data_IF_813687807492
#
_entry.id   IF_813687807492
#
_cell.length_a   1.000
_cell.length_b   1.000
_cell.length_c   1.000
_cell.angle_alpha   90.00
_cell.angle_beta   90.00
_cell.angle_gamma   90.00
#
_symmetry.space_group_name_H-M   'P 1'
#
loop_
_entity.id
_entity.type
_entity.pdbx_description
1 polymer ?
#
# COMPACT_ATOMS: atom_id res chain seq x y z
N UNK A 1 13.69 4.34 -28.07
CA UNK A 1 13.84 5.41 -26.67
C UNK A 1 14.60 6.64 -26.79
N UNK A 2 15.57 6.88 -26.38
CA UNK A 2 16.71 7.79 -26.10
C UNK A 2 16.62 8.88 -27.67
N UNK A 3 16.82 8.34 -28.43
CA UNK A 3 16.59 9.14 -29.84
C UNK A 3 15.23 9.95 -30.08
N UNK A 4 14.17 9.70 -29.66
CA UNK A 4 13.09 9.72 -30.15
C UNK A 4 12.91 10.91 -28.79
N UNK A 5 13.14 10.87 -27.17
CA UNK A 5 13.21 11.64 -26.44
C UNK A 5 13.91 12.57 -27.20
N UNK A 6 15.20 12.58 -27.41
CA UNK A 6 16.06 13.86 -27.60
C UNK A 6 15.35 14.78 -28.79
N UNK A 7 15.04 13.93 -29.91
CA UNK A 7 14.20 14.44 -31.03
C UNK A 7 13.12 15.20 -30.33
N UNK A 8 11.91 14.88 -29.87
CA UNK A 8 10.78 15.03 -28.90
C UNK A 8 11.40 16.30 -28.62
N UNK A 9 12.28 16.37 -27.46
CA UNK A 9 12.92 17.88 -26.70
C UNK A 9 13.48 18.99 -27.74
N UNK A 10 14.34 18.18 -28.90
CA UNK A 10 14.76 19.35 -29.76
C UNK A 10 14.01 19.71 -30.14
N UNK A 11 12.49 19.74 -30.45
CA UNK A 11 11.32 19.97 -31.07
C UNK A 11 10.62 20.62 -30.43
N UNK A 12 10.94 20.52 -28.53
CA UNK A 12 10.22 21.82 -27.75
C UNK A 12 8.67 21.06 -27.59
N UNK A 13 8.57 20.06 -28.06
CA UNK A 13 7.70 19.03 -27.94
C UNK A 13 7.54 18.63 -26.27
N UNK A 14 6.23 18.54 -25.29
CA UNK A 14 5.91 18.68 -24.17
C UNK A 14 5.69 16.92 -24.28
N UNK A 15 6.67 16.20 -23.24
CA UNK A 15 6.77 15.00 -22.60
C UNK A 15 6.06 14.43 -21.45
N UNK A 16 5.25 13.75 -21.07
CA UNK A 16 5.04 13.19 -19.74
C UNK A 16 4.99 11.67 -19.57
N UNK A 17 6.28 11.34 -18.55
CA UNK A 17 5.98 10.38 -18.08
C UNK A 17 6.26 9.24 -16.84
N UNK A 18 5.10 8.40 -16.60
CA UNK A 18 5.09 8.00 -15.00
C UNK A 18 6.16 6.87 -15.03
N UNK A 19 6.17 6.81 -14.11
CA UNK A 19 7.14 5.77 -13.21
C UNK A 19 6.91 4.89 -11.89
N UNK A 20 6.86 3.67 -11.48
CA UNK A 20 6.36 3.02 -10.74
C UNK A 20 8.06 3.41 -8.81
N UNK A 21 8.97 4.52 -9.96
CA UNK A 21 10.45 4.20 -9.07
C UNK A 21 10.81 5.71 -9.25
N UNK A 22 11.74 6.72 -8.75
CA UNK A 22 12.00 7.53 -8.97
C UNK A 22 13.46 7.70 -10.05
N UNK A 23 13.43 8.33 -11.02
CA UNK A 23 14.44 8.35 -12.28
C UNK A 23 15.75 7.62 -11.93
N UNK A 24 16.48 8.01 -10.70
CA UNK A 24 17.18 7.18 -10.35
C UNK A 24 17.61 5.86 -9.88
N UNK A 25 16.15 5.35 -9.63
CA UNK A 25 16.29 3.84 -9.04
C UNK A 25 15.72 3.17 -10.42
N UNK A 26 15.44 3.10 -11.21
CA UNK A 26 14.73 2.53 -12.38
C UNK A 26 16.06 1.42 -13.09
N UNK A 27 16.06 0.55 -12.47
CA UNK A 27 16.98 -0.17 -12.86
C UNK A 27 17.36 -0.60 -14.65
N UNK A 28 18.43 -1.33 -15.21
CA UNK A 28 18.10 -1.40 -16.43
C UNK A 28 18.23 -0.29 -17.50
N UNK A 29 17.86 1.15 -16.69
CA UNK A 29 17.99 2.05 -17.40
C UNK A 29 19.55 2.51 -17.68
N UNK A 30 20.02 3.56 -18.63
CA UNK A 30 21.15 4.01 -19.30
C UNK A 30 21.37 5.29 -18.12
N UNK A 31 22.19 5.61 -17.36
CA UNK A 31 22.82 6.85 -16.69
C UNK A 31 22.20 7.89 -17.63
N UNK A 32 22.66 7.92 -18.64
CA UNK A 32 22.11 9.03 -19.70
C UNK A 32 20.56 9.52 -19.66
N UNK A 33 20.10 8.59 -19.83
CA UNK A 33 18.46 8.87 -19.56
C UNK A 33 17.96 9.20 -17.97
N UNK A 34 18.59 8.17 -17.03
CA UNK A 34 17.91 8.79 -15.59
C UNK A 34 18.26 10.52 -15.73
N UNK A 35 19.81 10.81 -15.63
CA UNK A 35 19.71 12.32 -16.04
C UNK A 35 18.95 12.94 -16.73
N UNK A 36 18.81 12.85 -17.76
CA UNK A 36 17.81 13.88 -18.86
C UNK A 36 15.98 13.69 -17.79
N UNK A 37 15.86 12.66 -17.69
CA UNK A 37 14.50 12.38 -15.92
C UNK A 37 14.76 13.60 -15.54
N UNK A 38 15.59 13.66 -14.81
CA UNK A 38 15.55 14.30 -13.50
C UNK A 38 16.17 16.31 -13.65
N UNK A 39 16.75 16.13 -15.52
CA UNK A 39 16.80 17.47 -15.39
C UNK A 39 15.26 18.09 -15.24
N UNK A 40 14.03 17.55 -15.63
CA UNK A 40 12.88 18.12 -15.73
C UNK A 40 12.30 18.09 -14.56
N UNK A 41 10.51 18.13 -14.33
CA UNK A 41 9.84 18.10 -13.06
C UNK A 41 9.52 17.20 -12.61
N UNK A 42 10.07 16.57 -11.45
CA UNK A 42 10.08 15.14 -10.88
C UNK A 42 8.88 15.46 -9.88
N UNK A 43 7.64 15.24 -9.87
CA UNK A 43 6.42 15.05 -8.54
C UNK A 43 6.49 13.74 -8.42
N UNK A 44 6.65 13.67 -7.37
CA UNK A 44 5.94 12.64 -6.22
C UNK A 44 4.60 11.85 -6.22
N UNK A 45 3.91 10.77 -6.71
CA UNK A 45 2.99 10.38 -6.02
C UNK A 45 2.35 9.42 -4.89
N UNK A 46 1.77 10.25 -3.86
CA UNK A 46 1.82 9.78 -2.22
C UNK A 46 0.55 9.07 -2.68
N UNK A 47 0.52 8.20 -1.54
CA UNK A 47 -0.90 7.27 -1.55
C UNK A 47 -2.10 8.38 -1.23
N UNK A 48 -2.77 7.67 -1.37
CA UNK A 48 -3.96 8.75 -0.71
C UNK A 48 -4.44 8.62 0.55
N UNK A 49 -5.02 9.87 0.63
CA UNK A 49 -5.70 10.04 2.05
C UNK A 49 -6.80 9.89 2.11
N UNK A 50 -7.58 9.83 3.41
CA UNK A 50 -8.85 9.85 3.22
C UNK A 50 -9.57 10.90 2.85
N UNK A 51 -9.16 12.24 2.92
CA UNK A 51 -9.43 13.45 1.87
C UNK A 51 -9.54 12.92 0.63
N UNK A 52 -8.36 12.96 -0.01
CA UNK A 52 -8.32 12.49 -1.68
C UNK A 52 -9.44 11.31 -1.90
N UNK A 53 -9.84 10.29 -1.33
CA UNK A 53 -10.83 9.09 -1.66
C UNK A 53 -12.38 9.50 -1.37
N UNK A 54 -12.39 10.70 -0.36
CA UNK A 54 -13.51 11.31 -0.36
C UNK A 54 -14.02 12.16 -1.48
N UNK A 55 -13.11 12.88 -1.87
CA UNK A 55 -13.43 13.82 -3.13
C UNK A 55 -13.08 12.60 -4.87
N UNK A 56 -12.51 11.78 -4.73
CA UNK A 56 -12.69 10.83 -5.56
C UNK A 56 -14.31 10.11 -5.92
N UNK A 57 -14.63 9.84 -4.51
CA UNK A 57 -15.80 9.08 -5.10
C UNK A 57 -16.94 10.40 -4.65
N UNK A 58 -16.75 11.76 -4.66
CA UNK A 58 -18.26 12.28 -4.68
C UNK A 58 -17.91 12.44 -6.11
N UNK A 59 -16.25 12.88 -6.10
CA UNK A 59 -16.64 13.10 -8.25
C UNK A 59 -17.32 12.20 -8.64
N UNK A 60 -16.88 11.03 -8.66
CA UNK A 60 -17.09 9.75 -9.59
C UNK A 60 -18.92 9.18 -9.15
N UNK A 61 -19.49 9.84 -8.07
CA UNK A 61 -20.92 9.66 -7.60
C UNK A 61 -21.72 10.50 -8.76
N UNK A 62 -21.17 11.92 -8.78
CA UNK A 62 -21.53 12.76 -9.88
C UNK A 62 -21.57 11.92 -10.94
N UNK A 63 -20.55 11.46 -11.43
CA UNK A 63 -20.76 11.13 -13.24
C UNK A 63 -21.40 9.91 -12.60
N UNK A 64 -21.33 9.13 -12.43
CA UNK A 64 -22.42 8.03 -12.09
C UNK A 64 -24.05 8.27 -11.94
N UNK A 65 -24.25 9.64 -11.26
CA UNK A 65 -25.89 10.05 -11.62
C UNK A 65 -26.06 10.51 -12.80
N UNK A 66 -24.94 10.84 -13.61
CA UNK A 66 -25.69 10.56 -15.09
C UNK A 66 -25.53 9.63 -15.95
N UNK A 67 -25.00 8.33 -15.66
CA UNK A 67 -25.36 7.47 -16.09
C UNK A 67 -26.63 6.30 -15.64
N UNK A 68 -27.11 6.71 -14.16
CA UNK A 68 -28.08 5.90 -13.34
C UNK A 68 -29.10 7.11 -13.14
N UNK A 69 -30.13 7.65 -13.83
CA UNK A 69 -30.82 8.61 -13.86
C UNK A 69 -31.70 7.96 -12.60
N UNK A 70 -32.27 8.61 -11.48
CA UNK A 70 -33.39 8.33 -10.50
C UNK A 70 -32.45 7.41 -9.48
N UNK A 71 -31.11 7.17 -9.50
CA UNK A 71 -30.62 6.29 -8.37
C UNK A 71 -30.11 7.22 -7.25
N UNK A 72 -30.84 7.36 -5.89
CA UNK A 72 -30.75 8.03 -5.08
C UNK A 72 -29.12 7.25 -4.11
N UNK A 73 -28.45 8.02 -3.76
CA UNK A 73 -27.27 7.25 -2.55
C UNK A 73 -27.77 8.30 -1.39
N UNK A 74 -27.86 7.60 -0.09
CA UNK A 74 -27.88 8.35 1.36
C UNK A 74 -27.09 8.96 1.84
N UNK A 75 -27.42 10.17 2.78
CA UNK A 75 -26.03 10.05 3.82
C UNK A 75 -24.97 9.45 4.20
N UNK A 76 -23.40 9.29 4.14
CA UNK A 76 -22.54 9.06 5.23
C UNK A 76 -22.13 7.52 4.11
N UNK A 77 -22.87 7.18 2.95
CA UNK A 77 -22.15 6.25 2.31
C UNK A 77 -21.32 6.38 1.73
N UNK A 78 -20.40 7.74 1.12
CA UNK A 78 -19.50 7.68 0.28
C UNK A 78 -18.26 8.20 1.58
N UNK A 79 -18.31 8.87 2.45
CA UNK A 79 -18.01 8.68 4.12
C UNK A 79 -17.32 7.12 4.57
N UNK A 80 -18.82 6.38 4.57
CA UNK A 80 -18.19 4.66 4.66
C UNK A 80 -17.06 4.23 3.88
N UNK A 81 -17.57 4.35 2.89
CA UNK A 81 -16.59 3.67 1.70
C UNK A 81 -15.11 4.05 1.86
N UNK A 82 -14.96 5.67 2.12
CA UNK A 82 -13.53 6.24 2.25
C UNK A 82 -12.45 5.57 3.34
N UNK A 83 -13.40 5.66 4.08
CA UNK A 83 -13.50 4.70 5.72
C UNK A 83 -13.01 3.43 5.43
N UNK A 84 -13.87 2.70 4.58
CA UNK A 84 -13.90 0.96 4.90
C UNK A 84 -12.78 0.37 3.84
N UNK A 85 -12.44 1.53 2.73
CA UNK A 85 -11.86 0.73 1.70
C UNK A 85 -10.61 1.68 1.29
N UNK A 86 -9.49 1.60 2.01
CA UNK A 86 -8.10 1.91 2.00
C UNK A 86 -7.11 1.49 0.80
N UNK A 87 -7.00 0.28 0.76
CA UNK A 87 -6.18 -0.21 -0.06
C UNK A 87 -5.74 0.70 -1.43
N UNK A 88 -6.55 0.42 -2.24
CA UNK A 88 -6.58 0.37 -4.00
C UNK A 88 -7.94 1.31 -4.10
N UNK A 89 -7.46 3.08 -5.36
CA UNK A 89 -8.66 3.20 -5.76
C UNK A 89 -9.35 2.74 -6.80
N UNK A 90 -8.93 2.11 -7.03
CA UNK A 90 -9.52 1.24 -8.47
C UNK A 90 -10.62 0.51 -7.63
N UNK A 91 -10.20 -0.30 -6.44
CA UNK A 91 -11.76 -1.14 -5.72
C UNK A 91 -12.30 -0.09 -5.26
N UNK A 92 -11.78 1.46 -4.92
CA UNK A 92 -12.82 2.16 -4.05
C UNK A 92 -13.65 2.43 -5.23
N UNK A 93 -13.51 2.43 -6.23
CA UNK A 93 -14.02 3.33 -7.42
C UNK A 93 -15.46 1.98 -8.15
N UNK A 94 -14.81 0.76 -8.45
CA UNK A 94 -15.18 -0.29 -9.09
C UNK A 94 -16.40 -0.48 -7.48
N UNK A 95 -16.11 -0.29 -6.43
CA UNK A 95 -17.43 -0.63 -5.36
C UNK A 95 -18.19 0.21 -5.54
N UNK A 96 -17.96 1.48 -5.73
CA UNK A 96 -19.32 3.08 -6.19
C UNK A 96 -19.84 2.59 -7.12
N UNK A 97 -19.53 2.31 -8.41
CA UNK A 97 -19.59 1.58 -9.73
C UNK A 97 -20.92 0.59 -9.67
N UNK A 98 -20.14 -0.54 -8.55
CA UNK A 98 -21.01 -1.60 -8.38
C UNK A 98 -22.61 -1.23 -7.84
N UNK A 99 -22.43 -0.47 -6.61
CA UNK A 99 -23.67 0.19 -5.73
C UNK A 99 -24.64 0.69 -6.96
N UNK A 100 -24.07 1.71 -7.74
CA UNK A 100 -24.94 2.20 -8.58
C UNK A 100 -25.99 1.63 -9.67
N UNK A 101 -25.01 0.31 -10.34
CA UNK A 101 -25.70 -0.74 -11.07
C UNK A 101 -26.25 -1.40 -10.02
N UNK A 102 -26.06 -1.83 -9.34
CA UNK A 102 -27.22 -3.15 -8.60
C UNK A 102 -28.89 -2.14 -7.93
N UNK A 103 -27.98 -0.66 -7.55
CA UNK A 103 -29.43 0.11 -7.09
C UNK A 103 -30.14 0.47 -8.29
N UNK A 104 -29.97 0.70 -9.61
CA UNK A 104 -30.53 0.76 -10.51
C UNK A 104 -31.05 -0.17 -11.51
N UNK A 105 -30.96 -1.68 -10.74
CA UNK A 105 -31.85 -2.68 -11.39
C UNK A 105 -32.38 -3.23 -10.26
N UNK A 106 -32.45 -2.82 -9.10
CA UNK A 106 -32.98 -2.81 -7.94
C UNK A 106 -34.96 -2.19 -7.74
N UNK A 107 -34.23 -1.07 -8.12
CA UNK A 107 -34.67 -0.11 -7.86
C UNK A 107 -34.61 0.58 -6.29
N UNK A 108 -33.83 0.25 -5.67
CA UNK A 108 -33.57 1.25 -4.34
C UNK A 108 -32.54 1.81 -4.22
N UNK A 109 -32.90 2.67 -3.47
CA UNK A 109 -31.58 3.53 -2.25
C UNK A 109 -30.58 3.32 -2.67
N UNK A 110 -29.19 3.59 -2.72
CA UNK A 110 -27.80 3.25 -1.91
C UNK A 110 -28.31 3.32 -0.51
N UNK A 111 -28.45 3.07 0.54
CA UNK A 111 -28.05 2.88 1.95
C UNK A 111 -27.07 1.97 2.81
N UNK A 112 -26.55 2.67 3.56
CA UNK A 112 -25.62 2.19 4.07
C UNK A 112 -25.91 0.27 4.70
N UNK A 113 -26.95 -0.12 4.61
CA UNK A 113 -27.06 -1.40 4.70
C UNK A 113 -27.04 -2.23 3.70
N UNK A 114 -27.63 -1.69 2.29
CA UNK A 114 -27.63 -2.23 0.77
C UNK A 114 -26.29 -2.26 0.64
N UNK A 115 -25.28 -1.50 1.26
CA UNK A 115 -23.84 -1.29 0.55
C UNK A 115 -23.02 -2.28 1.64
N UNK A 116 -23.13 -2.52 2.61
CA UNK A 116 -22.58 -3.71 3.29
C UNK A 116 -23.34 -5.13 3.02
N UNK A 117 -24.85 -5.50 2.83
CA UNK A 117 -24.61 -6.67 2.02
C UNK A 117 -24.49 -6.82 0.53
N UNK A 118 -24.36 -5.47 -0.45
CA UNK A 118 -23.86 -5.89 -1.95
C UNK A 118 -22.47 -5.81 -1.95
N UNK A 119 -21.96 -5.25 -1.01
CA UNK A 119 -20.27 -4.98 -0.91
C UNK A 119 -19.57 -5.88 0.08
N UNK A 120 -20.15 -6.76 0.84
CA UNK A 120 -19.44 -7.89 1.84
C UNK A 120 -18.21 -8.46 1.37
N UNK A 121 -18.15 -8.97 -0.17
CA UNK A 121 -16.56 -9.40 -0.52
C UNK A 121 -15.28 -8.46 -0.28
N UNK A 122 -16.10 -7.22 -0.88
CA UNK A 122 -14.74 -6.69 -0.92
C UNK A 122 -14.32 -4.96 0.45
N UNK A 123 -15.44 -4.99 1.11
CA UNK A 123 -15.58 -4.94 2.70
C UNK A 123 -14.75 -5.83 3.66
N UNK A 124 -14.59 -7.14 3.04
CA UNK A 124 -14.09 -8.12 3.95
C UNK A 124 -12.66 -7.83 3.40
N UNK A 125 -12.06 -8.08 2.20
CA UNK A 125 -11.05 -8.07 1.80
C UNK A 125 -10.59 -6.53 2.20
N UNK A 126 -10.69 -5.59 2.24
CA UNK A 126 -10.70 -4.03 2.59
C UNK A 126 -10.31 -4.10 4.37
N UNK A 127 -10.93 -5.08 5.25
CA UNK A 127 -10.96 -4.97 6.71
C UNK A 127 -9.77 -6.34 6.81
N UNK A 128 -8.76 -7.11 5.95
CA UNK A 128 -7.83 -7.72 5.57
C UNK A 128 -6.36 -6.89 6.35
N UNK A 129 -6.42 -6.27 7.30
CA UNK A 129 -5.47 -6.21 8.39
C UNK A 129 -4.34 -7.04 8.31
N UNK A 130 -3.35 -6.42 8.18
CA UNK A 130 -1.78 -7.09 8.14
C UNK A 130 -1.43 -7.83 9.36
N UNK A 131 -1.19 -8.99 9.45
CA UNK A 131 -1.32 -9.99 10.36
C UNK A 131 0.45 -10.12 11.14
N UNK A 132 0.49 -10.31 12.16
CA UNK A 132 1.72 -10.09 12.34
C UNK A 132 2.60 -11.69 12.13
N UNK A 133 2.15 -12.77 12.30
CA UNK A 133 2.26 -14.05 10.85
C UNK A 133 2.11 -14.00 9.87
N UNK A 134 1.23 -13.33 9.09
CA UNK A 134 1.43 -12.70 7.76
C UNK A 134 2.96 -11.98 7.58
N UNK A 135 3.24 -11.04 8.52
CA UNK A 135 4.43 -10.52 8.52
C UNK A 135 5.66 -11.77 8.43
N UNK A 136 5.81 -12.29 9.41
CA UNK A 136 6.53 -13.53 9.88
C UNK A 136 6.66 -14.45 8.55
N UNK A 137 5.75 -14.52 8.05
CA UNK A 137 5.55 -15.72 6.73
C UNK A 137 6.48 -15.09 5.31
N UNK A 138 5.95 -14.15 5.22
CA UNK A 138 6.56 -12.81 4.25
C UNK A 138 7.78 -12.40 4.24
N UNK A 139 8.33 -12.24 5.50
CA UNK A 139 9.84 -11.84 6.06
C UNK A 139 10.45 -13.36 5.99
N UNK A 140 9.85 -14.41 6.61
CA UNK A 140 10.66 -15.55 5.97
C UNK A 140 10.75 -16.08 4.82
N UNK A 141 9.89 -15.85 3.95
CA UNK A 141 9.81 -16.30 2.37
C UNK A 141 11.10 -15.05 1.60
N UNK A 142 11.24 -14.01 2.54
CA UNK A 142 11.80 -12.85 1.36
C UNK A 142 13.19 -13.60 1.90
N UNK A 143 13.72 -13.48 2.67
CA UNK A 143 15.31 -13.37 3.26
C UNK A 143 15.82 -15.40 3.08
N UNK A 144 14.91 -16.07 2.58
CA UNK A 144 14.54 -17.92 2.81
C UNK A 144 14.72 -17.95 4.18
N UNK A 145 14.56 -18.29 5.57
CA UNK A 145 14.57 -18.33 6.40
C UNK A 145 13.25 -19.56 6.67
N UNK A 146 13.40 -20.19 7.71
CA UNK A 146 12.13 -21.04 8.39
C UNK A 146 11.72 -20.54 9.26
N UNK A 147 9.85 -20.35 9.01
CA UNK A 147 8.96 -19.92 10.03
C UNK A 147 9.46 -19.69 11.71
N UNK A 148 9.64 -21.28 11.59
CA UNK A 148 10.40 -21.85 13.31
C UNK A 148 11.59 -20.49 13.41
N UNK A 149 12.27 -20.31 13.16
CA UNK A 149 13.30 -20.09 13.06
C UNK A 149 13.09 -18.16 13.86
N UNK A 150 11.86 -17.56 13.30
CA UNK A 150 11.52 -16.50 13.52
C UNK A 150 11.28 -16.53 14.95
N UNK A 151 10.46 -17.53 15.60
CA UNK A 151 9.79 -17.38 16.78
C UNK A 151 11.21 -18.07 17.71
N UNK A 152 12.21 -18.64 17.23
CA UNK A 152 13.34 -19.92 17.74
C UNK A 152 14.58 -18.66 18.64
N UNK A 153 15.08 -19.01 19.65
CA UNK A 153 16.62 -18.35 20.24
C UNK A 153 17.81 -17.63 19.09
N UNK A 154 17.85 -18.55 17.97
CA UNK A 154 19.12 -18.32 17.08
C UNK A 154 19.37 -17.16 16.91
N UNK A 155 20.76 -16.58 17.09
CA UNK A 155 21.24 -14.92 17.04
C UNK A 155 22.02 -15.07 16.45
N UNK A 156 22.26 -15.70 14.81
CA UNK A 156 22.89 -16.01 13.78
C UNK A 156 22.17 -14.36 13.04
N UNK A 157 23.44 -13.16 12.38
CA UNK A 157 22.89 -12.56 11.93
C UNK A 157 22.08 -13.25 10.55
N UNK A 158 21.84 -13.78 10.26
CA UNK A 158 21.38 -14.56 8.57
C UNK A 158 19.73 -14.88 9.40
N UNK A 159 19.81 -15.40 10.48
CA UNK A 159 18.15 -14.91 11.18
C UNK A 159 17.64 -13.95 11.90
N UNK A 160 18.56 -13.35 12.67
CA UNK A 160 18.64 -12.11 13.45
C UNK A 160 18.08 -10.92 12.70
N UNK A 161 18.61 -10.82 11.71
CA UNK A 161 18.22 -9.78 10.82
C UNK A 161 16.73 -9.51 10.04
N UNK A 162 16.43 -10.98 9.38
CA UNK A 162 15.11 -10.97 9.21
C UNK A 162 13.88 -10.71 10.26
N UNK A 163 14.59 -11.68 11.36
CA UNK A 163 13.72 -11.17 12.43
C UNK A 163 13.29 -9.98 13.13
N UNK A 164 14.25 -9.37 12.96
CA UNK A 164 14.44 -7.24 13.17
C UNK A 164 13.21 -6.63 12.16
N UNK A 165 13.80 -6.85 11.25
CA UNK A 165 12.97 -6.70 10.14
C UNK A 165 11.20 -7.01 10.27
N UNK A 166 10.94 -8.11 10.73
CA UNK A 166 9.54 -8.81 10.95
C UNK A 166 8.95 -8.16 12.46
N UNK A 167 9.60 -7.44 13.18
CA UNK A 167 9.27 -6.70 14.37
C UNK A 167 9.38 -5.40 13.98
N UNK A 168 10.07 -4.65 13.17
CA UNK A 168 9.55 -3.40 12.56
C UNK A 168 8.54 -3.22 12.01
N UNK A 169 8.32 -3.97 11.04
CA UNK A 169 7.13 -4.29 9.87
C UNK A 169 5.79 -4.43 11.15
N UNK A 170 6.15 -5.16 11.85
CA UNK A 170 4.63 -5.73 12.65
C UNK A 170 4.89 -4.07 13.90
N UNK A 171 5.74 -3.73 14.05
CA UNK A 171 5.11 -2.11 15.05
C UNK A 171 4.72 -0.91 13.76
N UNK A 172 4.73 -0.93 12.38
CA UNK A 172 4.33 0.33 11.38
C UNK A 172 3.31 -0.13 10.93
N UNK A 173 3.17 -1.44 10.59
CA UNK A 173 1.82 -1.80 10.10
C UNK A 173 0.62 -2.79 10.40
N UNK A 174 1.20 -2.86 11.92
CA UNK A 174 -0.32 -3.06 12.57
C UNK A 174 -0.19 -2.24 14.11
N UNK A 175 -1.53 -2.18 14.63
CA UNK A 175 -2.28 -1.75 15.92
C UNK A 175 -1.61 -1.87 17.11
N UNK A 176 -1.13 -3.37 16.96
CA UNK A 176 0.20 -4.32 18.02
C UNK A 176 0.63 -3.44 18.92
N UNK A 177 1.19 -3.64 20.55
CA UNK A 177 1.66 -2.98 21.67
C UNK A 177 3.07 -4.02 21.16
N UNK A 178 4.09 -3.10 21.89
CA UNK A 178 5.69 -4.00 21.89
C UNK A 178 5.01 -5.51 22.79
N UNK A 179 4.34 -5.25 23.84
CA UNK A 179 4.56 -6.61 24.71
C UNK A 179 3.70 -7.52 23.55
N UNK A 180 2.48 -7.06 22.84
CA UNK A 180 1.81 -8.33 21.75
C UNK A 180 2.70 -8.71 20.53
N UNK A 181 3.53 -7.84 20.73
CA UNK A 181 4.70 -8.22 19.14
C UNK A 181 5.31 -9.29 19.88
N UNK A 182 5.99 -8.83 21.01
CA UNK A 182 7.10 -9.69 21.95
C UNK A 182 6.72 -11.53 22.12
N UNK A 183 5.31 -11.40 22.34
CA UNK A 183 4.43 -12.79 22.39
C UNK A 183 4.26 -13.46 20.92
N UNK A 184 4.30 -13.02 19.99
CA UNK A 184 4.45 -13.06 18.67
C UNK A 184 5.41 -13.98 18.37
N UNK A 185 7.25 -13.33 18.80
CA UNK A 185 8.15 -13.93 18.44
C UNK A 185 8.77 -14.29 19.68
N UNK A 186 7.94 -15.65 20.10
CA UNK A 186 8.57 -16.87 21.17
C UNK A 186 8.72 -15.70 22.57
N UNK A 187 7.45 -15.08 22.47
CA UNK A 187 7.48 -14.28 23.78
C UNK A 187 8.87 -13.22 24.91
N UNK A 188 9.47 -12.99 23.63
CA UNK A 188 10.42 -12.03 23.79
C UNK A 188 10.04 -10.51 24.32
N UNK A 189 10.92 -9.79 25.65
CA UNK A 189 10.34 -9.07 25.97
C UNK A 189 10.49 -7.76 25.45
N UNK A 190 9.67 -6.91 25.56
CA UNK A 190 9.32 -5.62 24.89
C UNK A 190 10.65 -4.76 24.76
N UNK A 191 11.34 -4.68 25.55
CA UNK A 191 12.92 -4.25 25.00
C UNK A 191 13.66 -4.80 23.95
N UNK A 192 13.60 -5.84 24.10
CA UNK A 192 14.17 -6.34 22.80
C UNK A 192 13.84 -6.45 21.38
N UNK A 193 11.96 -6.03 21.91
CA UNK A 193 11.58 -5.61 20.48
C UNK A 193 12.26 -4.34 20.06
N UNK A 194 12.14 -3.33 20.87
CA UNK A 194 12.51 -1.93 20.48
C UNK A 194 13.82 -1.72 20.18
N UNK A 195 15.00 -2.26 20.93
CA UNK A 195 16.18 -2.71 20.16
C UNK A 195 16.57 -2.64 18.72
N UNK A 196 15.92 -4.14 18.62
CA UNK A 196 15.14 -4.35 17.24
C UNK A 196 15.09 -3.57 15.97
N UNK A 197 13.68 -3.04 16.77
CA UNK A 197 13.26 -1.84 15.63
C UNK A 197 14.29 -0.60 15.78
N UNK A 198 14.70 0.39 16.70
CA UNK A 198 15.82 0.84 16.29
C UNK A 198 17.05 0.40 15.33
N UNK A 199 17.50 -0.75 15.40
CA UNK A 199 18.53 -1.32 14.65
C UNK A 199 18.30 -1.00 13.48
N UNK A 200 16.96 -1.59 12.82
CA UNK A 200 16.16 -1.70 11.76
C UNK A 200 15.89 -0.08 10.91
N UNK A 201 15.78 0.87 12.24
CA UNK A 201 15.99 2.19 11.71
C UNK A 201 17.35 2.73 11.64
N UNK A 202 18.40 2.83 12.05
CA UNK A 202 19.74 3.24 12.14
C UNK A 202 20.12 2.12 10.67
N UNK A 203 19.84 1.24 10.51
CA UNK A 203 20.10 0.61 9.32
C UNK A 203 19.53 0.90 7.87
N UNK A 204 18.04 1.47 7.78
CA UNK A 204 17.52 1.74 7.01
C UNK A 204 18.09 3.23 6.33
N UNK A 205 18.55 4.04 7.29
CA UNK A 205 19.01 5.32 6.56
C UNK A 205 20.92 4.98 5.97
N UNK A 206 21.21 3.57 6.52
CA UNK A 206 22.79 3.39 5.90
C UNK A 206 23.03 2.47 4.97
N UNK A 207 22.09 1.60 4.92
CA UNK A 207 22.11 0.52 4.22
C UNK A 207 20.54 0.51 2.49
N UNK A 208 21.14 0.85 1.50
CA UNK A 208 20.08 1.07 0.55
C UNK A 208 19.91 -0.27 0.67
N UNK A 209 20.48 -1.43 0.28
CA UNK A 209 19.84 -2.93 -0.25
C UNK A 209 18.79 -3.40 1.09
N UNK A 210 18.80 -3.06 2.45
CA UNK A 210 18.04 -3.28 3.23
C UNK A 210 16.86 -2.17 3.27
N UNK A 211 17.15 -0.78 2.54
CA UNK A 211 15.91 0.07 2.38
C UNK A 211 14.68 -0.56 1.40
N UNK A 212 15.55 -0.70 0.67
CA UNK A 212 15.16 -1.80 -0.97
C UNK A 212 14.22 -2.77 -0.08
N UNK A 213 14.60 -3.45 0.91
CA UNK A 213 14.19 -4.95 0.92
C UNK A 213 12.92 -4.52 1.73
N UNK A 214 12.54 -3.75 2.97
CA UNK A 214 11.89 -3.06 3.50
C UNK A 214 10.86 -2.47 2.93
N UNK A 215 11.19 -1.58 1.56
CA UNK A 215 10.10 -1.16 1.04
C UNK A 215 9.36 -2.05 0.14
N UNK A 216 9.80 -2.90 -0.45
CA UNK A 216 9.24 -4.24 -1.00
C UNK A 216 8.50 -4.76 -0.15
N UNK A 217 8.82 -5.35 1.19
CA UNK A 217 8.21 -6.12 1.89
C UNK A 217 6.78 -5.61 2.51
N UNK A 218 6.81 -4.19 2.88
CA UNK A 218 5.87 -2.90 2.82
C UNK A 218 4.64 -3.45 1.95
N UNK A 219 4.84 -2.90 0.93
CA UNK A 219 4.35 -3.00 -0.27
C UNK A 219 3.50 -4.15 -0.52
N UNK A 220 4.23 -5.23 -0.71
CA UNK A 220 3.42 -6.70 -0.82
C UNK A 220 2.60 -7.02 0.91
N UNK A 221 2.48 -6.50 1.85
CA UNK A 221 2.04 -6.48 2.88
C UNK A 221 0.87 -6.13 3.01
N UNK A 222 0.80 -4.28 2.53
CA UNK A 222 -0.19 -3.27 2.59
C UNK A 222 -1.23 -3.80 1.12
N UNK A 223 -0.64 -4.45 0.29
CA UNK A 223 -1.69 -4.72 -1.33
C UNK A 223 -1.53 -3.74 -2.37
#
# INVERSE_FOLDING_TARGET
FFHTFNALVDHNRQIVISADRSPGEIKGLEERIKSRLQCGLVVDLHPTDYELRLGVLQQKAEMNRGHYPGVKLAPGVLEFLAHRITSNVRVLEGALARLFAFASLVGREITLDLTQDCLSDTLRASDRKVSIEEIQRKVAEHYNVRLTDMVGPKRQRTVARPRQVAMYLAKTLTTRSLPEIGRRFGGRDHTTIMHGIRKIEELRATDSQLSDDLDLLRRSLEG
#
